data_IF_887021613780
#
_entry.id   IF_887021613780
#
_cell.length_a   1.000
_cell.length_b   1.000
_cell.length_c   1.000
_cell.angle_alpha   90.00
_cell.angle_beta   90.00
_cell.angle_gamma   90.00
#
_symmetry.space_group_name_H-M   'P 1'
#
loop_
_entity.id
_entity.type
_entity.pdbx_description
1 polymer ?
#
# COMPACT_ATOMS: atom_id res chain seq x y z
N UNK A 1 -16.83 11.87 -6.37
CA UNK A 1 -17.61 11.01 -7.05
C UNK A 1 -18.19 9.80 -6.32
N UNK A 2 -19.72 9.40 -6.14
CA UNK A 2 -20.24 8.29 -5.29
C UNK A 2 -19.39 6.91 -5.86
N UNK A 3 -19.66 6.35 -4.10
CA UNK A 3 -18.59 5.22 -4.37
C UNK A 3 -19.34 4.00 -4.87
N UNK A 4 -20.92 4.17 -5.10
CA UNK A 4 -21.41 3.14 -5.66
C UNK A 4 -21.30 3.35 -7.31
N UNK A 5 -21.24 4.34 -7.87
CA UNK A 5 -20.83 4.72 -8.85
C UNK A 5 -19.50 4.19 -9.48
N UNK A 6 -18.65 4.20 -8.67
CA UNK A 6 -17.55 3.69 -8.64
C UNK A 6 -17.15 2.08 -8.30
N UNK A 7 -17.38 1.56 -7.86
CA UNK A 7 -17.92 0.01 -7.12
C UNK A 7 -18.69 -0.24 -8.41
N UNK A 8 -19.48 0.00 -9.26
CA UNK A 8 -20.37 -0.46 -10.46
C UNK A 8 -19.84 -0.66 -11.69
N UNK A 9 -18.60 0.59 -11.63
CA UNK A 9 -17.59 0.88 -12.99
C UNK A 9 -16.80 -0.24 -12.85
N UNK A 10 -15.92 -0.73 -11.52
CA UNK A 10 -14.61 -1.58 -11.17
C UNK A 10 -15.47 -2.50 -11.48
N UNK A 11 -16.65 -3.42 -11.10
CA UNK A 11 -17.27 -4.38 -11.49
C UNK A 11 -17.37 -4.79 -13.02
N UNK A 12 -17.63 -3.97 -13.80
CA UNK A 12 -18.33 -4.22 -15.25
C UNK A 12 -16.83 -4.34 -15.88
N UNK A 13 -15.65 -3.44 -15.68
CA UNK A 13 -14.13 -3.44 -15.98
C UNK A 13 -13.23 -4.32 -16.12
N UNK A 14 -13.79 -5.55 -14.85
CA UNK A 14 -13.20 -6.55 -14.47
C UNK A 14 -13.65 -7.74 -14.56
N UNK A 15 -14.71 -8.11 -15.57
CA UNK A 15 -15.10 -9.67 -15.99
C UNK A 15 -14.41 -10.36 -16.05
N UNK A 16 -15.23 -11.87 -15.08
CA UNK A 16 -14.02 -12.71 -14.94
C UNK A 16 -13.07 -13.56 -16.01
N UNK A 17 -13.30 -13.49 -17.25
CA UNK A 17 -13.10 -14.12 -18.48
C UNK A 17 -11.51 -13.13 -19.02
N UNK A 18 -11.60 -12.13 -18.41
CA UNK A 18 -10.35 -11.14 -18.42
C UNK A 18 -8.51 -11.49 -17.55
N UNK A 19 -9.61 -12.59 -17.10
CA UNK A 19 -8.40 -12.51 -15.76
C UNK A 19 -8.55 -14.13 -14.74
N UNK A 20 -9.34 -15.09 -15.43
CA UNK A 20 -9.57 -16.53 -15.20
C UNK A 20 -9.79 -17.75 -16.40
N UNK A 21 -9.16 -18.24 -16.38
CA UNK A 21 -9.72 -19.80 -17.28
C UNK A 21 -10.35 -20.91 -16.68
N UNK A 22 -10.23 -21.95 -17.14
CA UNK A 22 -10.68 -23.09 -16.73
C UNK A 22 -11.57 -23.53 -16.05
N UNK A 23 -10.93 -24.12 -14.81
CA UNK A 23 -11.57 -24.22 -13.46
C UNK A 23 -11.70 -23.27 -12.89
N UNK A 24 -10.91 -22.09 -12.58
CA UNK A 24 -10.76 -21.07 -11.82
C UNK A 24 -11.92 -20.16 -12.34
N UNK A 25 -12.10 -20.36 -14.17
CA UNK A 25 -13.46 -18.86 -14.33
C UNK A 25 -14.68 -19.70 -13.69
N UNK A 26 -14.89 -20.80 -13.40
CA UNK A 26 -15.82 -20.69 -12.66
C UNK A 26 -16.05 -20.45 -11.39
N UNK A 27 -14.95 -20.54 -10.40
CA UNK A 27 -15.47 -19.50 -9.01
C UNK A 27 -15.27 -18.42 -9.24
N UNK A 28 -14.34 -17.50 -10.16
CA UNK A 28 -14.14 -16.03 -10.45
C UNK A 28 -16.06 -15.82 -11.41
N UNK A 29 -16.58 -16.52 -11.75
CA UNK A 29 -17.91 -16.23 -12.38
C UNK A 29 -19.00 -16.28 -11.20
N UNK A 30 -18.98 -17.37 -10.52
CA UNK A 30 -19.96 -17.42 -8.95
C UNK A 30 -19.48 -16.47 -8.23
N UNK A 31 -18.32 -15.53 -7.92
CA UNK A 31 -17.75 -14.77 -7.38
C UNK A 31 -18.55 -13.18 -7.72
N UNK A 32 -18.43 -13.26 -9.45
CA UNK A 32 -19.16 -12.01 -9.90
C UNK A 32 -20.35 -11.68 -9.91
N UNK A 33 -21.48 -12.81 -9.61
CA UNK A 33 -22.68 -12.92 -10.03
C UNK A 33 -22.92 -13.52 -8.22
N UNK A 34 -22.18 -13.13 -7.32
CA UNK A 34 -22.46 -13.14 -5.98
C UNK A 34 -23.08 -14.66 -5.23
N UNK A 35 -22.66 -15.45 -6.19
CA UNK A 35 -23.89 -16.72 -6.07
C UNK A 35 -22.69 -17.50 -4.91
N UNK A 36 -23.19 -17.59 -3.60
CA UNK A 36 -22.32 -17.43 -2.62
C UNK A 36 -22.97 -19.15 -2.57
N UNK A 37 -23.68 -20.14 -2.76
CA UNK A 37 -23.82 -21.75 -3.08
C UNK A 37 -23.29 -21.95 -3.74
N UNK A 38 -23.25 -21.68 -5.09
CA UNK A 38 -22.12 -22.35 -6.15
C UNK A 38 -20.58 -22.35 -5.16
N UNK A 39 -20.03 -20.67 -5.19
CA UNK A 39 -19.10 -20.60 -4.01
C UNK A 39 -18.89 -22.16 -3.36
N UNK A 40 -19.51 -22.13 -2.60
CA UNK A 40 -19.85 -23.46 -1.43
C UNK A 40 -19.85 -24.49 -2.17
N UNK A 41 -20.18 -24.81 -2.62
CA UNK A 41 -20.15 -26.04 -3.41
C UNK A 41 -18.92 -26.33 -4.40
N UNK A 42 -18.68 -25.27 -5.17
CA UNK A 42 -16.98 -25.57 -5.62
C UNK A 42 -15.72 -25.86 -4.67
N UNK A 43 -16.10 -25.24 -3.22
CA UNK A 43 -14.93 -25.45 -2.41
C UNK A 43 -15.21 -27.10 -1.51
N UNK A 44 -16.61 -27.21 -1.16
CA UNK A 44 -16.57 -28.35 -0.37
C UNK A 44 -17.34 -29.06 -1.15
N UNK A 45 -17.22 -29.86 -2.40
CA UNK A 45 -17.87 -30.71 -3.24
C UNK A 45 -16.73 -31.25 -3.83
N UNK A 46 -16.45 -29.68 -4.74
CA UNK A 46 -15.23 -29.93 -6.05
C UNK A 46 -13.96 -30.14 -5.89
N UNK A 47 -13.78 -29.38 -4.27
CA UNK A 47 -12.23 -29.52 -3.83
C UNK A 47 -11.44 -28.49 -4.52
N UNK A 48 -12.04 -27.40 -4.72
CA UNK A 48 -11.58 -26.30 -5.03
C UNK A 48 -10.61 -25.51 -3.77
N UNK A 49 -9.15 -25.04 -3.89
CA UNK A 49 -8.47 -24.68 -2.63
C UNK A 49 -9.10 -23.03 -2.93
N UNK A 50 -9.94 -22.51 -2.21
CA UNK A 50 -10.21 -21.43 -1.88
C UNK A 50 -8.96 -20.48 -1.78
N UNK A 51 -7.87 -20.66 -1.55
CA UNK A 51 -6.66 -19.65 -1.57
C UNK A 51 -6.14 -19.81 -2.73
N UNK A 52 -6.54 -20.74 -4.04
CA UNK A 52 -6.22 -20.41 -5.27
C UNK A 52 -5.75 -19.29 -5.91
N UNK A 53 -5.40 -19.29 -7.03
CA UNK A 53 -5.13 -17.96 -7.92
C UNK A 53 -5.64 -18.14 -9.38
N UNK A 54 -6.23 -16.98 -9.90
CA UNK A 54 -6.46 -17.36 -11.34
C UNK A 54 -5.23 -17.16 -11.72
N UNK A 55 -5.11 -18.08 -13.17
CA UNK A 55 -3.82 -17.76 -14.34
C UNK A 55 -4.26 -16.74 -15.60
N UNK A 56 -3.19 -15.57 -15.83
CA UNK A 56 -3.74 -15.06 -16.75
C UNK A 56 -1.84 -14.99 -17.65
N UNK A 57 -1.60 -14.88 -18.57
CA UNK A 57 -0.65 -14.95 -19.43
C UNK A 57 -0.14 -13.15 -19.62
N UNK A 58 0.89 -12.57 -19.64
CA UNK A 58 0.57 -11.04 -20.05
C UNK A 58 1.38 -10.92 -21.28
N UNK A 59 1.10 -10.48 -22.42
CA UNK A 59 1.05 -10.44 -24.19
C UNK A 59 3.14 -9.50 -23.83
N UNK A 60 2.83 -8.66 -23.12
CA UNK A 60 3.96 -7.64 -23.03
C UNK A 60 4.66 -7.39 -21.99
N UNK A 61 4.86 -7.97 -21.15
CA UNK A 61 6.11 -8.14 -20.07
C UNK A 61 7.00 -9.27 -20.23
N UNK A 62 8.21 -9.55 -20.32
CA UNK A 62 8.85 -10.66 -20.57
C UNK A 62 8.72 -11.41 -19.52
N UNK A 63 8.10 -11.82 -19.29
CA UNK A 63 8.23 -12.81 -17.88
C UNK A 63 6.91 -13.85 -17.96
N UNK A 64 6.94 -14.81 -18.09
CA UNK A 64 5.66 -15.99 -18.27
C UNK A 64 4.72 -16.01 -17.13
N UNK A 65 3.81 -16.51 -17.55
CA UNK A 65 2.54 -16.58 -16.35
C UNK A 65 2.29 -15.52 -14.74
N UNK A 66 2.28 -14.89 -15.08
CA UNK A 66 2.00 -13.78 -14.49
C UNK A 66 0.70 -13.48 -13.28
N UNK A 67 0.06 -14.43 -12.23
CA UNK A 67 -0.73 -14.54 -11.79
C UNK A 67 -1.34 -13.33 -11.11
N UNK A 68 -2.56 -12.38 -11.15
CA UNK A 68 -2.89 -11.57 -10.79
C UNK A 68 -3.84 -11.56 -9.17
N UNK A 69 -4.90 -12.14 -9.65
CA UNK A 69 -5.82 -12.23 -7.77
C UNK A 69 -6.17 -13.64 -7.75
N UNK A 70 -5.91 -13.88 -6.55
CA UNK A 70 -6.29 -14.53 -5.51
C UNK A 70 -8.10 -14.74 -5.75
N UNK A 71 -8.60 -15.85 -5.46
CA UNK A 71 -10.52 -15.57 -5.06
C UNK A 71 -10.82 -14.33 -4.58
N UNK A 72 -9.99 -14.49 -3.04
CA UNK A 72 -10.61 -13.17 -2.37
C UNK A 72 -9.97 -12.10 -2.52
N UNK A 73 -9.11 -11.55 -3.14
CA UNK A 73 -8.69 -10.78 -4.02
C UNK A 73 -9.59 -10.12 -5.07
N UNK A 74 -10.13 -10.65 -5.70
CA UNK A 74 -10.90 -10.29 -6.81
C UNK A 74 -12.05 -10.30 -6.09
N UNK A 75 -13.14 -10.34 -5.91
CA UNK A 75 -14.18 -10.41 -4.51
C UNK A 75 -13.86 -9.09 -4.27
N UNK A 76 -13.04 -8.81 -3.33
CA UNK A 76 -12.83 -7.28 -3.10
C UNK A 76 -12.78 -5.93 -3.72
N UNK A 77 -11.87 -6.29 -5.19
CA UNK A 77 -11.76 -5.56 -6.35
C UNK A 77 -13.08 -4.96 -7.11
N UNK A 78 -14.07 -6.08 -7.13
CA UNK A 78 -15.30 -5.72 -7.96
C UNK A 78 -16.01 -5.32 -6.94
N UNK A 79 -15.94 -5.52 -5.53
CA UNK A 79 -16.84 -5.29 -4.23
C UNK A 79 -17.52 -6.02 -3.83
N UNK A 80 -17.67 -7.43 -4.38
CA UNK A 80 -18.57 -8.27 -3.76
C UNK A 80 -18.77 -8.93 -2.59
N UNK A 81 -19.21 -7.94 -1.67
CA UNK A 81 -19.46 -8.27 -0.17
C UNK A 81 -20.14 -9.69 -0.08
N UNK A 82 -20.91 -10.57 -0.10
CA UNK A 82 -21.48 -11.71 -0.27
C UNK A 82 -20.50 -12.45 -0.40
N UNK A 83 -19.90 -12.70 -1.59
CA UNK A 83 -18.74 -13.70 -2.03
C UNK A 83 -17.64 -13.49 -1.12
N UNK A 84 -16.88 -12.09 -0.91
CA UNK A 84 -15.75 -12.27 0.23
C UNK A 84 -15.56 -12.66 1.58
N UNK A 85 -17.43 -12.59 1.97
CA UNK A 85 -17.98 -13.09 3.18
C UNK A 85 -18.10 -14.22 3.25
N UNK A 86 -18.55 -14.62 2.24
CA UNK A 86 -18.75 -16.31 2.29
C UNK A 86 -16.70 -16.86 1.81
N UNK A 87 -15.89 -16.50 1.13
CA UNK A 87 -14.51 -16.83 0.79
C UNK A 87 -13.77 -17.02 1.76
N UNK A 88 -14.25 -15.74 2.80
CA UNK A 88 -13.26 -15.78 4.21
C UNK A 88 -14.20 -16.79 5.24
N UNK A 89 -14.95 -17.53 5.75
CA UNK A 89 -15.82 -18.00 5.90
C UNK A 89 -15.58 -19.55 5.80
N UNK A 90 -14.97 -19.80 4.37
CA UNK A 90 -14.93 -20.63 3.89
C UNK A 90 -12.84 -21.21 4.06
N UNK A 91 -12.35 -20.26 4.66
CA UNK A 91 -10.63 -20.17 4.77
C UNK A 91 -9.92 -19.57 4.01
N UNK A 92 -10.26 -18.67 3.16
CA UNK A 92 -9.51 -17.60 2.35
C UNK A 92 -8.99 -17.13 3.25
N UNK A 93 -7.45 -17.00 2.98
CA UNK A 93 -6.59 -16.14 3.21
C UNK A 93 -6.51 -14.51 3.67
N UNK A 94 -6.87 -14.09 4.12
CA UNK A 94 -7.28 -12.76 4.33
C UNK A 94 -6.23 -11.78 3.99
N UNK A 95 -5.28 -12.29 4.68
CA UNK A 95 -3.47 -11.73 3.91
C UNK A 95 -2.67 -12.04 3.00
N UNK A 96 -3.03 -12.85 1.90
CA UNK A 96 -2.48 -13.33 0.83
C UNK A 96 -2.15 -12.45 0.10
N UNK A 97 -1.01 -12.25 -0.32
CA UNK A 97 -0.45 -11.26 -1.05
C UNK A 97 -0.63 -11.28 -2.75
N UNK A 98 -1.65 -10.05 -3.12
CA UNK A 98 -2.16 -10.49 -4.52
C UNK A 98 -1.03 -8.88 -5.27
N UNK A 99 -1.30 -9.82 -6.79
CA UNK A 99 -0.51 -8.59 -7.48
C UNK A 99 -2.26 -8.13 -8.48
N UNK A 100 -1.51 -6.52 -8.28
CA UNK A 100 -2.68 -5.81 -8.94
C UNK A 100 -1.77 -5.12 -9.84
N UNK A 101 -2.38 -4.32 -10.44
CA UNK A 101 -1.74 -3.06 -11.78
C UNK A 101 -0.31 -3.07 -11.99
N UNK A 102 0.29 -4.56 -11.73
CA UNK A 102 1.84 -4.58 -11.68
C UNK A 102 2.52 -4.46 -10.75
N UNK A 103 1.71 -4.00 -9.23
CA UNK A 103 1.93 -4.02 -8.02
C UNK A 103 1.70 -5.31 -7.10
N UNK A 104 2.73 -5.53 -5.81
CA UNK A 104 2.47 -6.05 -4.82
C UNK A 104 1.22 -5.31 -4.33
N UNK A 105 0.15 -6.23 -4.02
CA UNK A 105 -0.65 -5.62 -2.75
C UNK A 105 -1.17 -6.20 -1.27
N UNK A 106 -2.23 -5.98 -0.76
CA UNK A 106 -2.94 -6.94 -0.01
C UNK A 106 -4.44 -7.16 -0.29
N UNK A 107 -5.78 -7.40 0.47
CA UNK A 107 -6.47 -7.21 0.34
C UNK A 107 -7.18 -5.72 1.02
N UNK A 108 -6.30 -5.05 2.06
CA UNK A 108 -7.11 -3.84 2.64
C UNK A 108 -6.60 -3.01 1.79
N UNK A 109 -5.64 -3.08 0.63
CA UNK A 109 -5.15 -1.61 0.03
C UNK A 109 -6.27 -1.69 -0.99
N UNK A 110 -6.37 -2.79 -1.73
CA UNK A 110 -7.85 -3.01 -3.19
C UNK A 110 -9.20 -2.26 -2.32
N UNK A 111 -9.42 -2.47 -0.85
CA UNK A 111 -10.79 -2.08 -0.44
C UNK A 111 -10.40 -0.39 -0.46
N UNK A 112 -9.28 -0.17 0.40
CA UNK A 112 -8.98 1.26 0.13
C UNK A 112 -8.88 2.03 -0.81
N UNK A 113 -8.05 1.69 -2.02
CA UNK A 113 -8.05 2.21 -3.29
C UNK A 113 -9.64 2.16 -3.82
N UNK A 114 -10.50 1.14 -3.51
CA UNK A 114 -11.92 1.65 -4.26
C UNK A 114 -13.00 2.31 -3.03
N UNK A 115 -12.34 2.80 -1.85
CA UNK A 115 -12.86 3.82 -0.64
C UNK A 115 -14.27 2.59 -0.53
N UNK A 116 -14.41 1.30 -0.47
CA UNK A 116 -15.54 0.85 -0.05
C UNK A 116 -15.41 0.48 1.40
N UNK A 117 -16.70 1.33 2.33
CA UNK A 117 -16.35 1.19 3.67
C UNK A 117 -16.84 -0.32 4.22
N UNK A 118 -18.00 -0.95 3.39
CA UNK A 118 -18.24 -1.63 3.83
C UNK A 118 -17.08 -3.24 3.76
N UNK A 119 -16.46 -3.08 2.84
CA UNK A 119 -15.66 -4.28 2.36
C UNK A 119 -14.13 -4.22 3.59
N UNK A 120 -14.02 -2.39 3.73
CA UNK A 120 -12.99 -2.27 4.46
C UNK A 120 -13.56 -2.57 6.13
N UNK A 121 -14.33 -2.64 6.37
CA UNK A 121 -15.14 -3.13 7.52
C UNK A 121 -15.35 -4.68 7.59
N UNK A 122 -15.68 -5.34 6.57
CA UNK A 122 -15.47 -6.92 6.29
C UNK A 122 -14.16 -7.33 6.94
N UNK A 123 -13.16 -6.78 5.81
CA UNK A 123 -11.83 -6.91 6.05
C UNK A 123 -11.12 -7.02 7.78
N UNK A 124 -11.28 -6.04 8.52
CA UNK A 124 -10.79 -5.72 9.92
C UNK A 124 -11.52 -6.66 10.55
N UNK A 125 -13.38 -6.52 10.25
CA UNK A 125 -13.82 -7.60 11.50
C UNK A 125 -12.88 -9.32 11.09
N UNK A 126 -12.53 -9.21 9.95
CA UNK A 126 -12.23 -10.62 9.67
C UNK A 126 -10.54 -10.30 10.26
N UNK A 127 -10.04 -9.62 10.71
CA UNK A 127 -8.67 -9.32 11.22
C UNK A 127 -7.61 -9.16 10.34
N UNK A 128 -7.92 -8.80 9.53
CA UNK A 128 -7.09 -8.07 7.98
C UNK A 128 -5.60 -7.42 8.90
N UNK A 129 -4.16 -7.63 8.45
CA UNK A 129 -3.23 -6.91 8.57
C UNK A 129 -3.56 -5.52 8.21
N UNK A 130 -3.65 -4.47 9.08
CA UNK A 130 -3.97 -2.77 8.65
C UNK A 130 -2.50 -2.31 8.37
N UNK A 131 -1.31 -3.28 8.47
CA UNK A 131 0.03 -3.20 8.32
C UNK A 131 0.77 -3.50 7.13
N UNK A 132 0.37 -4.04 5.99
CA UNK A 132 0.63 -4.96 5.27
C UNK A 132 1.93 -5.11 4.50
N UNK A 133 2.80 -6.41 4.64
CA UNK A 133 3.98 -6.51 4.32
C UNK A 133 4.08 -5.99 2.94
N UNK A 134 3.24 -6.22 1.85
CA UNK A 134 3.29 -5.66 0.36
C UNK A 134 2.25 -4.77 0.36
N UNK A 135 2.51 -4.13 -0.59
CA UNK A 135 1.66 -2.72 -1.21
C UNK A 135 1.72 -1.43 -0.41
N UNK A 136 1.64 -0.49 -0.69
CA UNK A 136 1.94 0.94 0.24
C UNK A 136 0.58 0.68 1.41
N UNK A 137 1.03 1.67 2.39
CA UNK A 137 0.32 1.72 3.70
C UNK A 137 -1.12 2.03 3.13
N UNK A 138 -2.25 1.14 4.06
CA UNK A 138 -3.40 1.53 3.19
C UNK A 138 -4.21 2.87 3.60
N UNK A 139 -3.43 3.76 4.29
CA UNK A 139 -3.66 5.01 4.85
C UNK A 139 -3.45 6.00 3.55
N UNK A 140 -1.99 5.30 3.03
CA UNK A 140 -1.77 6.05 1.77
C UNK A 140 -2.58 5.58 0.26
N UNK A 141 -3.03 4.80 0.40
CA UNK A 141 -4.35 4.57 -0.90
C UNK A 141 -5.57 5.06 -0.64
N UNK A 142 -5.88 5.62 0.84
CA UNK A 142 -7.13 6.49 0.91
C UNK A 142 -6.52 7.92 0.03
N UNK A 143 -5.61 8.50 0.48
CA UNK A 143 -5.22 9.64 -0.32
C UNK A 143 -5.29 10.54 -1.59
N UNK A 144 -5.42 8.84 -2.22
CA UNK A 144 -5.80 9.25 -3.83
C UNK A 144 -7.23 10.15 -4.03
N UNK A 145 -7.69 10.99 -4.50
CA UNK A 145 -8.82 11.49 -4.60
C UNK A 145 -9.36 12.42 -3.41
N UNK A 146 -10.77 12.44 -3.59
CA UNK A 146 -11.01 13.21 -2.38
C UNK A 146 -11.25 12.33 -1.12
N UNK A 147 -10.82 12.24 0.03
CA UNK A 147 -10.44 11.78 1.01
C UNK A 147 -11.54 11.80 2.12
N UNK A 148 -11.27 10.54 2.83
CA UNK A 148 -12.78 11.05 3.67
C UNK A 148 -11.52 10.49 4.94
N UNK A 149 -11.71 11.48 6.18
CA UNK A 149 -11.20 11.19 7.27
C UNK A 149 -11.36 10.26 8.18
N UNK A 150 -12.94 9.77 8.11
CA UNK A 150 -13.81 8.68 8.87
C UNK A 150 -12.64 7.27 8.24
N UNK A 151 -12.58 7.04 7.19
CA UNK A 151 -11.84 5.98 6.65
C UNK A 151 -10.90 5.59 6.95
N UNK A 152 -9.96 7.05 7.63
CA UNK A 152 -8.47 6.77 7.71
C UNK A 152 -8.49 6.57 9.10
N UNK A 153 -10.07 7.21 9.81
CA UNK A 153 -9.74 7.21 11.57
C UNK A 153 -10.26 5.35 11.84
N UNK A 154 -10.98 4.96 10.71
CA UNK A 154 -11.39 3.82 11.16
C UNK A 154 -10.55 2.43 10.28
N UNK A 155 -9.12 2.47 10.27
CA UNK A 155 -8.09 2.12 10.03
C UNK A 155 -6.69 2.31 11.46
N UNK A 156 -6.84 3.49 11.78
CA UNK A 156 -5.82 3.49 12.94
C UNK A 156 -6.80 3.56 14.21
N UNK A 157 -8.44 3.52 14.56
CA UNK A 157 -8.69 2.70 15.57
C UNK A 157 -8.62 1.13 15.52
N UNK A 158 -8.64 0.56 14.75
CA UNK A 158 -8.20 -0.89 14.71
C UNK A 158 -6.88 -1.56 14.30
N UNK A 159 -5.94 -0.30 14.75
CA UNK A 159 -4.17 -0.74 14.85
C UNK A 159 -3.34 -0.36 13.48
N UNK A 160 -4.03 0.32 12.11
CA UNK A 160 -3.66 0.68 11.32
C UNK A 160 -1.99 1.48 11.76
N UNK A 161 -1.32 1.69 11.54
CA UNK A 161 0.12 2.40 12.36
C UNK A 161 0.47 3.89 11.23
N UNK A 162 0.39 5.00 11.84
CA UNK A 162 0.26 6.03 11.19
C UNK A 162 1.95 6.28 10.65
N UNK A 163 2.91 5.60 11.52
CA UNK A 163 4.31 5.61 10.78
C UNK A 163 4.49 4.60 10.29
N UNK A 164 3.66 3.54 9.80
CA UNK A 164 3.55 2.07 9.01
C UNK A 164 4.67 2.73 7.79
N UNK A 165 5.36 2.17 7.12
CA UNK A 165 6.08 2.38 5.95
C UNK A 165 6.17 0.56 4.92
N UNK A 166 5.90 0.62 4.32
CA UNK A 166 5.42 -0.31 3.34
C UNK A 166 6.49 -0.92 2.84
N UNK A 167 6.83 -1.94 2.22
CA UNK A 167 8.62 -2.26 1.47
C UNK A 167 8.39 -1.97 0.34
N UNK A 168 7.03 -1.37 -0.61
CA UNK A 168 7.08 -0.84 -1.55
C UNK A 168 6.96 0.35 -1.28
N UNK A 169 7.40 1.26 -2.38
CA UNK A 169 6.92 2.97 -1.75
C UNK A 169 7.89 3.51 -0.92
N UNK A 170 7.80 2.85 0.32
CA UNK A 170 8.54 3.64 1.58
C UNK A 170 8.65 4.54 2.13
N UNK A 171 7.36 5.58 1.26
CA UNK A 171 6.84 6.66 2.36
C UNK A 171 6.32 6.92 3.54
N UNK A 172 6.39 7.76 4.25
CA UNK A 172 5.47 8.35 5.11
C UNK A 172 4.45 8.99 4.80
N UNK A 173 3.11 8.64 5.57
CA UNK A 173 1.77 9.12 4.98
C UNK A 173 1.79 10.88 5.03
N UNK A 174 2.27 11.38 5.86
CA UNK A 174 2.82 12.80 6.08
C UNK A 174 3.72 13.52 4.71
N UNK A 175 4.83 12.57 4.41
CA UNK A 175 5.70 12.78 2.72
C UNK A 175 4.17 12.71 1.76
N UNK A 176 3.49 11.38 1.52
CA UNK A 176 2.96 11.33 0.54
C UNK A 176 2.03 12.28 0.59
N UNK A 177 1.13 13.02 1.82
CA UNK A 177 0.09 13.91 1.81
C UNK A 177 0.65 15.28 1.24
N UNK A 178 2.14 15.41 1.77
CA UNK A 178 2.91 17.07 1.34
C UNK A 178 2.79 17.13 -0.23
N UNK A 179 3.39 15.56 -0.89
CA UNK A 179 3.70 15.68 -2.25
C UNK A 179 2.50 16.01 -3.07
N UNK A 180 1.36 15.34 -2.28
CA UNK A 180 -0.26 15.29 -2.95
C UNK A 180 -0.56 17.00 -2.86
N UNK A 181 0.37 17.97 -2.13
CA UNK A 181 -0.29 19.31 -2.05
C UNK A 181 -1.37 19.16 -0.75
N UNK A 182 -1.69 18.38 -0.19
CA UNK A 182 -2.65 18.00 0.87
C UNK A 182 -2.61 18.00 2.34
N UNK A 183 -2.07 19.73 2.75
CA UNK A 183 -1.87 20.42 3.65
C UNK A 183 -2.87 19.96 5.33
N UNK A 184 -3.54 19.88 4.33
CA UNK A 184 -4.98 19.88 5.61
C UNK A 184 -4.66 18.21 6.52
N UNK A 185 -4.13 17.01 5.36
CA UNK A 185 -4.20 16.21 5.95
C UNK A 185 -2.22 16.10 6.53
N UNK A 186 -1.48 16.79 5.76
CA UNK A 186 -0.33 17.00 6.96
C UNK A 186 -0.53 17.15 8.26
N UNK A 187 -1.35 18.40 8.69
CA UNK A 187 -1.86 18.86 10.07
C UNK A 187 -2.61 17.50 10.34
N UNK A 188 -3.59 17.23 10.02
CA UNK A 188 -4.28 15.69 10.56
C UNK A 188 -3.19 14.74 10.74
N UNK A 189 -2.29 14.29 10.03
CA UNK A 189 -2.16 13.01 10.13
C UNK A 189 -0.78 13.27 11.48
N UNK A 190 -0.20 14.39 11.95
CA UNK A 190 0.86 15.06 12.61
C UNK A 190 0.25 15.13 13.54
N UNK A 191 -1.29 15.87 14.12
CA UNK A 191 -2.58 15.44 14.76
C UNK A 191 -2.44 14.24 15.81
N UNK A 192 -2.31 13.43 14.56
CA UNK A 192 -2.78 11.52 14.64
C UNK A 192 -1.29 10.84 15.12
N UNK A 193 0.18 11.59 15.50
CA UNK A 193 1.24 10.92 15.87
C UNK A 193 2.01 10.69 14.71
N UNK A 194 1.69 10.88 13.58
CA UNK A 194 2.61 10.99 12.63
C UNK A 194 4.03 11.98 13.04
N UNK A 195 5.57 10.94 12.84
CA UNK A 195 6.74 11.54 12.85
C UNK A 195 7.07 12.19 11.73
N UNK A 196 7.49 13.49 11.73
CA UNK A 196 7.80 15.06 11.03
C UNK A 196 9.32 14.25 10.73
N UNK A 197 10.15 13.41 11.43
CA UNK A 197 11.14 12.92 11.64
C UNK A 197 11.71 11.52 10.72
N UNK A 198 10.69 10.65 10.76
CA UNK A 198 10.38 9.39 10.04
C UNK A 198 10.88 9.68 8.45
N UNK A 199 12.07 8.82 8.25
CA UNK A 199 12.94 8.76 6.89
C UNK A 199 12.74 8.07 5.97
N UNK A 200 12.33 8.37 4.96
CA UNK A 200 12.01 7.47 3.81
C UNK A 200 13.02 6.69 3.26
N UNK A 201 12.92 5.74 2.65
CA UNK A 201 14.02 4.66 1.64
C UNK A 201 15.27 5.70 0.92
N UNK A 202 14.99 7.27 0.59
CA UNK A 202 16.28 8.24 0.39
C UNK A 202 16.89 9.18 1.44
N UNK A 203 16.47 8.72 2.72
CA UNK A 203 16.91 9.83 3.79
C UNK A 203 15.91 11.08 4.13
N UNK A 204 14.95 11.42 3.52
CA UNK A 204 14.12 11.99 3.62
C UNK A 204 13.04 12.15 4.46
N UNK A 205 12.64 13.35 5.55
CA UNK A 205 11.45 12.84 6.30
C UNK A 205 10.75 14.60 5.96
N UNK A 206 9.72 14.37 6.56
CA UNK A 206 8.63 15.66 6.48
C UNK A 206 9.61 17.56 6.71
N UNK A 207 10.05 17.25 7.65
CA UNK A 207 11.00 18.17 8.02
C UNK A 207 12.36 18.86 6.62
N UNK A 208 13.03 17.64 6.54
CA UNK A 208 13.79 18.05 5.28
C UNK A 208 13.14 18.56 4.34
N UNK A 209 12.11 17.76 3.62
CA UNK A 209 11.18 18.21 2.28
C UNK A 209 10.87 19.67 2.56
N UNK A 210 10.31 20.29 3.45
CA UNK A 210 9.71 21.67 3.89
C UNK A 210 10.89 22.27 3.64
N UNK A 211 12.19 22.22 4.37
CA UNK A 211 13.56 22.81 4.31
C UNK A 211 13.83 22.72 2.99
N UNK A 212 13.60 22.07 2.42
CA UNK A 212 14.32 21.63 0.81
C UNK A 212 13.71 22.44 -0.50
N UNK A 213 12.42 22.09 0.06
CA UNK A 213 11.26 23.25 -1.03
C UNK A 213 11.37 24.96 -0.78
N UNK A 214 11.48 25.34 0.61
CA UNK A 214 11.47 26.33 0.89
C UNK A 214 12.91 27.32 0.24
N UNK A 215 14.09 26.31 0.50
CA UNK A 215 15.10 26.73 0.19
C UNK A 215 15.56 27.23 -1.39
N UNK A 216 15.28 26.13 -2.16
CA UNK A 216 14.81 25.86 -3.30
C UNK A 216 14.29 27.20 -3.99
N UNK A 217 13.77 28.24 -3.41
CA UNK A 217 12.59 29.34 -3.69
C UNK A 217 12.02 29.13 -4.89
N UNK A 218 11.79 27.91 -5.59
CA UNK A 218 10.72 27.68 -6.39
C UNK A 218 8.96 27.66 -6.01
N UNK A 219 8.52 27.69 -4.58
CA UNK A 219 7.25 28.03 -3.90
C UNK A 219 7.14 29.42 -4.08
N UNK A 220 5.66 29.43 -4.11
CA UNK A 220 5.32 30.66 -4.59
C UNK A 220 3.56 31.21 -4.16
N UNK A 221 3.39 32.55 -3.08
CA UNK A 221 1.63 32.46 -3.11
C UNK A 221 1.49 31.67 -1.59
N UNK A 222 0.31 30.58 -2.74
CA UNK A 222 0.04 29.88 -1.47
C UNK A 222 0.39 28.62 -1.07
N UNK A 223 1.37 28.02 -1.83
CA UNK A 223 2.45 27.25 -1.41
C UNK A 223 3.29 27.50 -0.48
N UNK A 224 4.36 28.58 -0.74
CA UNK A 224 5.16 29.31 0.07
C UNK A 224 4.18 29.46 1.47
N UNK A 225 3.11 29.62 1.31
CA UNK A 225 2.39 30.30 3.10
C UNK A 225 2.16 29.21 3.58
N UNK A 226 1.71 27.86 2.90
CA UNK A 226 1.22 26.79 3.65
C UNK A 226 2.87 25.98 3.85
N UNK A 227 3.88 25.94 3.14
CA UNK A 227 4.86 25.30 3.50
C UNK A 227 5.72 26.22 4.96
N UNK A 228 5.27 27.54 5.16
CA UNK A 228 5.87 28.20 5.84
C UNK A 228 4.97 27.74 7.10
N UNK A 229 3.82 27.40 7.36
CA UNK A 229 2.85 27.46 8.53
C UNK A 229 3.57 26.21 8.96
N UNK A 230 3.79 24.69 8.43
CA UNK A 230 4.00 23.49 8.82
C UNK A 230 5.63 24.02 9.09
N UNK A 231 6.21 24.38 8.57
CA UNK A 231 7.79 24.50 9.51
C UNK A 231 7.64 25.23 10.73
N UNK A 232 6.72 26.91 10.78
CA UNK A 232 6.44 27.14 12.29
C UNK A 232 5.57 26.11 12.75
N UNK A 233 4.68 25.47 12.92
CA UNK A 233 3.91 24.01 13.25
C UNK A 233 5.17 23.07 14.39
N UNK A 234 5.82 22.72 12.73
CA UNK A 234 7.16 21.59 13.27
C UNK A 234 8.09 22.41 14.32
N UNK A 235 8.38 23.76 14.46
CA UNK A 235 8.82 24.30 15.26
C UNK A 235 8.77 24.51 16.48
N UNK A 236 7.06 24.51 16.54
CA UNK A 236 6.28 24.93 17.90
C UNK A 236 6.13 23.86 18.75
N UNK A 237 5.64 22.55 17.76
CA UNK A 237 4.85 21.61 18.29
C UNK A 237 5.95 20.34 18.65
N UNK A 238 6.69 19.92 17.50
CA UNK A 238 7.52 19.31 17.17
C UNK A 238 9.02 19.61 18.36
N UNK A 239 8.83 21.00 18.18
CA UNK A 239 10.58 21.06 18.60
C UNK A 239 11.94 21.11 17.74
N UNK A 240 11.40 21.30 16.65
CA UNK A 240 12.51 21.07 15.12
C UNK A 240 12.88 22.30 15.10
N UNK A 241 14.14 22.64 15.12
CA UNK A 241 15.30 23.63 14.98
C UNK A 241 15.39 23.59 13.66
N UNK A 242 15.33 24.19 12.77
CA UNK A 242 15.56 24.76 11.59
C UNK A 242 16.62 26.05 11.33
N UNK A 243 17.82 26.16 10.32
CA UNK A 243 17.91 25.24 9.56
C UNK A 243 18.38 23.57 10.45
N UNK A 244 17.28 22.80 9.64
CA UNK A 244 18.17 20.96 9.94
C UNK A 244 19.05 21.32 9.23
N UNK A 245 20.24 20.56 10.42
CA UNK A 245 21.97 20.37 10.24
C UNK A 245 21.33 18.68 9.93
N UNK A 246 21.19 18.55 8.66
CA UNK A 246 21.67 17.31 8.18
C UNK A 246 22.42 17.27 6.94
N UNK A 247 23.22 15.97 7.57
CA UNK A 247 24.26 15.53 6.24
C UNK A 247 23.34 14.37 5.40
N UNK A 248 23.12 15.08 4.49
CA UNK A 248 22.42 13.59 2.84
C UNK A 248 23.02 12.59 2.99
N UNK A 249 24.28 12.07 2.90
CA UNK A 249 24.84 11.15 2.91
C UNK A 249 24.59 10.07 3.62
N UNK A 250 24.33 10.57 5.17
CA UNK A 250 24.10 10.16 6.12
C UNK A 250 22.56 9.46 6.44
N UNK A 251 21.90 10.46 6.09
CA UNK A 251 20.37 10.38 5.85
C UNK A 251 19.86 9.43 5.20
N UNK A 252 20.53 9.73 3.62
CA UNK A 252 19.81 8.63 3.15
C UNK A 252 20.78 6.86 3.55
N UNK A 253 21.86 6.81 4.13
CA UNK A 253 22.71 5.36 4.39
C UNK A 253 21.53 5.08 5.37
N UNK A 254 20.90 5.74 6.25
CA UNK A 254 19.95 5.35 7.22
C UNK A 254 18.86 4.96 6.29
N UNK A 255 18.43 5.58 5.86
CA UNK A 255 16.88 5.22 5.15
C UNK A 255 16.79 3.93 4.21
N UNK A 256 18.17 4.29 3.73
CA UNK A 256 18.37 2.97 2.64
C UNK A 256 18.32 1.71 3.82
N UNK A 257 19.40 1.61 4.49
CA UNK A 257 19.65 0.91 5.59
C UNK A 257 18.30 0.08 6.36
N UNK A 258 17.51 0.97 6.20
CA UNK A 258 15.84 0.76 7.11
C UNK A 258 15.24 0.23 5.83
N UNK A 259 15.41 0.13 4.93
CA UNK A 259 14.19 0.15 3.28
C UNK A 259 15.22 -1.44 3.13
N UNK A 260 16.24 -1.81 3.46
CA UNK A 260 17.08 -3.37 3.01
C UNK A 260 16.40 -4.36 4.32
N UNK A 261 16.68 -3.81 5.36
CA UNK A 261 15.83 -4.62 6.37
C UNK A 261 14.31 -5.19 6.35
N UNK A 262 13.93 -4.25 6.11
CA UNK A 262 12.56 -5.00 5.66
C UNK A 262 11.89 -5.44 4.74
N UNK A 263 12.98 -5.49 3.56
CA UNK A 263 13.45 -6.73 2.51
C UNK A 263 13.75 -8.32 3.62
N UNK A 264 14.86 -8.26 4.15
CA UNK A 264 15.69 -8.72 4.64
C UNK A 264 14.77 -9.91 5.69
N UNK A 265 13.56 -9.03 6.69
CA UNK A 265 12.69 -9.48 7.71
C UNK A 265 11.22 -10.34 6.78
N UNK A 266 11.44 -10.42 5.35
CA UNK A 266 10.38 -10.93 4.65
C UNK A 266 10.49 -12.38 4.83
N UNK A 267 10.04 -13.52 4.74
CA UNK A 267 9.57 -14.46 5.13
C UNK A 267 10.72 -15.47 4.07
N UNK A 268 10.91 -16.84 3.22
CA UNK A 268 11.45 -17.07 2.39
C UNK A 268 10.25 -17.32 1.23
N UNK A 269 9.32 -17.82 1.84
CA UNK A 269 8.14 -17.85 0.88
C UNK A 269 7.60 -16.20 -0.08
N UNK A 270 7.74 -15.21 0.74
CA UNK A 270 7.72 -13.88 0.56
C UNK A 270 8.70 -13.43 -0.48
N UNK A 271 9.85 -13.78 -0.04
CA UNK A 271 10.90 -13.68 -0.93
C UNK A 271 10.78 -14.45 -2.27
N UNK A 272 10.58 -15.51 -2.45
CA UNK A 272 10.22 -16.69 -3.55
C UNK A 272 9.39 -15.87 -4.36
N UNK A 273 7.51 -15.50 -3.86
CA UNK A 273 6.58 -14.67 -4.06
C UNK A 273 7.07 -13.13 -5.35
N UNK A 274 7.72 -12.73 -4.01
CA UNK A 274 8.77 -11.55 -5.19
C UNK A 274 9.76 -11.87 -6.23
N UNK A 275 10.21 -12.78 -6.66
CA UNK A 275 10.88 -13.05 -7.38
C UNK A 275 12.37 -12.28 -7.66
N UNK A 276 12.93 -13.37 -8.64
CA UNK A 276 14.12 -12.92 -8.45
C UNK A 276 14.48 -11.24 -8.80
N UNK A 277 14.04 -10.89 -9.68
CA UNK A 277 14.43 -9.37 -10.12
C UNK A 277 14.04 -8.57 -8.59
N UNK A 278 13.06 -8.90 -7.96
CA UNK A 278 13.32 -7.94 -6.38
C UNK A 278 14.37 -8.45 -5.46
N UNK A 279 15.10 -9.77 -5.85
CA UNK A 279 16.26 -9.96 -4.69
C UNK A 279 17.06 -9.28 -5.34
N UNK A 280 17.73 -9.53 -6.34
CA UNK A 280 18.43 -8.75 -7.61
C UNK A 280 18.75 -6.96 -7.46
N UNK A 281 17.30 -6.35 -7.32
CA UNK A 281 17.25 -5.21 -6.83
C UNK A 281 17.59 -4.97 -5.62
N UNK A 282 17.47 -5.75 -4.57
CA UNK A 282 17.55 -5.69 -3.44
C UNK A 282 19.88 -5.51 -2.82
N UNK A 283 19.72 -6.88 -3.68
CA UNK A 283 21.22 -7.12 -3.77
C UNK A 283 22.04 -5.70 -4.38
N UNK A 284 21.61 -5.19 -5.03
CA UNK A 284 22.00 -3.87 -6.04
C UNK A 284 21.79 -2.52 -4.47
N UNK A 285 20.49 -2.73 -3.79
CA UNK A 285 20.98 -1.56 -2.88
C UNK A 285 21.64 -1.45 -1.83
N UNK A 286 22.44 -2.87 -1.41
CA UNK A 286 23.00 -3.79 -0.68
C UNK A 286 24.49 -2.94 -0.56
N UNK A 287 24.89 -3.48 -2.21
CA UNK A 287 26.10 -3.39 -2.43
C UNK A 287 26.90 -2.18 -2.65
N UNK A 288 25.53 -0.92 -3.19
CA UNK A 288 25.79 0.60 -2.96
C UNK A 288 25.60 1.05 -1.63
N UNK A 289 25.01 0.56 -0.50
CA UNK A 289 25.10 1.07 0.61
C UNK A 289 26.53 1.09 1.41
N UNK A 290 27.04 -0.30 0.87
CA UNK A 290 27.98 -0.58 1.53
C UNK A 290 29.87 0.12 0.80
N UNK A 291 29.20 0.35 -0.03
CA UNK A 291 30.17 1.21 -1.19
C UNK A 291 30.11 2.29 -0.22
N UNK A 292 29.06 3.01 -0.01
CA UNK A 292 29.06 4.60 0.52
C UNK A 292 29.57 4.54 1.94
N UNK A 293 29.43 3.69 2.82
CA UNK A 293 29.99 3.75 4.43
C UNK A 293 31.04 3.35 3.94
N UNK A 294 31.92 2.56 3.54
CA UNK A 294 33.73 2.63 2.73
C UNK A 294 34.06 4.10 2.67
N UNK A 295 33.62 4.94 1.49
CA UNK A 295 33.64 5.84 1.05
C UNK A 295 33.62 7.03 2.49
N UNK A 296 33.32 6.64 3.39
CA UNK A 296 32.70 7.71 4.39
C UNK A 296 33.98 7.59 5.72
N UNK A 297 34.19 6.75 5.93
CA UNK A 297 36.08 6.32 6.93
C UNK A 297 37.06 6.18 6.10
N UNK A 298 37.54 7.38 5.39
CA UNK A 298 38.55 7.93 4.58
C UNK A 298 38.41 9.05 5.05
#
# INVERSE_FOLDING_TARGET
MDSNIKQNNMKKENPPEKFFKGNDLKMATAIYNNDTVAIENLVKKENFDVNGRGAMIIPDYSTTDTVRYTYLNYAVVIGALPASRTLLRLGADIDQPCINGGGYDANINSACSSRNKEMIQLLIENKANLNPKFGESPINDLLIGDVDKELIDLLLTNGANINYQAYIGGGTVVSTALGLGKFDYVNYFLDKGADPLLLDANGNNLASLIQDEINEGRLSGYGLQEYNKLKERLTDKFHIQFPLKINKKTEWQKGRAMAIARYENLSQADKDFLGKDEADRKKKWKDGLEKSLQESTH
#
